data_IF_428036392191
#
_entry.id   IF_428036392191
#
_cell.length_a   1.000
_cell.length_b   1.000
_cell.length_c   1.000
_cell.angle_alpha   90.00
_cell.angle_beta   90.00
_cell.angle_gamma   90.00
#
_symmetry.space_group_name_H-M   'P 1'
#
loop_
_entity.id
_entity.type
_entity.pdbx_description
1 polymer ?
#
# COMPACT_ATOMS: atom_id res chain seq x y z
N UNK A 1 -34.99 3.23 -36.65
CA UNK A 1 -34.56 4.38 -35.92
C UNK A 1 -35.12 4.10 -34.38
N UNK A 2 -34.46 3.56 -33.39
CA UNK A 2 -34.60 2.78 -32.30
C UNK A 2 -33.25 2.84 -31.46
N UNK A 3 -32.17 3.35 -31.84
CA UNK A 3 -30.80 3.49 -30.48
C UNK A 3 -30.57 4.73 -30.25
N UNK A 4 -31.71 5.41 -29.89
CA UNK A 4 -31.46 7.16 -28.97
C UNK A 4 -31.53 6.83 -27.58
N UNK A 5 -32.53 5.99 -26.48
CA UNK A 5 -32.89 6.60 -26.22
C UNK A 5 -31.89 5.49 -24.47
N UNK A 6 -30.80 4.76 -24.74
CA UNK A 6 -30.16 4.13 -24.06
C UNK A 6 -28.75 4.77 -23.38
N UNK A 7 -28.21 6.23 -24.24
CA UNK A 7 -27.00 6.30 -24.62
C UNK A 7 -26.55 7.28 -23.22
N UNK A 8 -28.03 8.24 -22.74
CA UNK A 8 -28.24 9.14 -21.30
C UNK A 8 -27.76 8.45 -20.05
N UNK A 9 -28.62 7.67 -20.20
CA UNK A 9 -29.31 6.24 -18.48
C UNK A 9 -27.58 5.94 -18.14
N UNK A 10 -27.14 5.26 -19.41
CA UNK A 10 -25.81 4.76 -19.70
C UNK A 10 -24.83 5.47 -18.67
N UNK A 11 -24.92 6.65 -19.36
CA UNK A 11 -23.76 7.86 -18.82
C UNK A 11 -23.75 8.27 -17.60
N UNK A 12 -25.21 8.43 -17.64
CA UNK A 12 -25.43 8.74 -15.48
C UNK A 12 -25.50 7.63 -14.87
N UNK A 13 -25.28 6.42 -15.01
CA UNK A 13 -24.73 5.78 -14.48
C UNK A 13 -23.42 5.58 -14.18
N UNK A 14 -22.79 5.56 -15.45
CA UNK A 14 -21.12 5.34 -15.23
C UNK A 14 -20.49 6.57 -13.97
N UNK A 15 -21.05 8.21 -14.40
CA UNK A 15 -20.90 9.43 -13.78
C UNK A 15 -21.22 9.02 -11.88
N UNK A 16 -22.09 8.10 -11.89
CA UNK A 16 -22.67 8.00 -10.45
C UNK A 16 -22.35 7.16 -9.90
N UNK A 17 -21.65 6.01 -10.39
CA UNK A 17 -20.40 4.95 -10.09
C UNK A 17 -19.28 5.73 -9.76
N UNK A 18 -18.46 6.38 -11.23
CA UNK A 18 -17.49 7.23 -10.68
C UNK A 18 -17.24 8.26 -9.01
N UNK A 19 -18.56 8.87 -9.19
CA UNK A 19 -18.48 9.60 -8.32
C UNK A 19 -18.88 8.78 -6.49
N UNK A 20 -19.41 7.70 -6.62
CA UNK A 20 -19.24 7.08 -5.38
C UNK A 20 -18.29 6.11 -5.00
N UNK A 21 -17.19 5.75 -6.52
CA UNK A 21 -15.69 5.27 -5.82
C UNK A 21 -14.92 6.54 -5.42
N UNK A 22 -14.91 8.00 -5.83
CA UNK A 22 -14.19 8.66 -5.59
C UNK A 22 -14.52 9.00 -3.93
N UNK A 23 -15.63 9.39 -3.83
CA UNK A 23 -16.05 9.32 -2.11
C UNK A 23 -15.66 8.62 -1.14
N UNK A 24 -15.54 6.96 -1.63
CA UNK A 24 -15.46 6.02 -1.25
C UNK A 24 -13.30 6.13 -0.88
N UNK A 25 -13.30 6.81 -2.43
CA UNK A 25 -10.95 6.84 -1.94
C UNK A 25 -11.78 7.96 -0.87
N UNK A 26 -11.91 9.11 -0.93
CA UNK A 26 -11.43 9.95 0.03
C UNK A 26 -11.56 9.70 1.27
N UNK A 27 -12.36 8.67 1.95
CA UNK A 27 -12.83 8.22 2.76
C UNK A 27 -12.39 7.21 3.56
N UNK A 28 -11.14 6.68 2.19
CA UNK A 28 -10.35 5.60 2.59
C UNK A 28 -8.62 6.30 2.88
N UNK A 29 -8.52 7.69 2.51
CA UNK A 29 -7.64 8.63 2.51
C UNK A 29 -7.46 9.25 3.57
N UNK A 30 -8.69 9.71 4.30
CA UNK A 30 -8.99 10.06 5.83
C UNK A 30 -8.62 9.26 6.31
N UNK A 31 -9.13 8.08 6.61
CA UNK A 31 -8.59 6.73 7.47
C UNK A 31 -6.71 6.45 7.68
N UNK A 32 -6.61 6.71 5.90
CA UNK A 32 -4.52 6.24 6.17
C UNK A 32 -3.99 7.65 6.49
N UNK A 33 -4.56 9.09 6.27
CA UNK A 33 -3.77 10.09 7.12
C UNK A 33 -4.26 10.37 8.85
N UNK A 34 -4.93 9.47 9.36
CA UNK A 34 -4.53 9.43 10.56
C UNK A 34 -3.44 8.13 11.59
N UNK A 35 -2.99 7.75 10.23
CA UNK A 35 -1.77 6.95 10.52
C UNK A 35 -0.38 7.29 10.80
N UNK A 36 0.56 7.03 11.32
CA UNK A 36 2.09 7.49 11.27
C UNK A 36 2.48 7.30 9.68
N UNK A 37 1.87 7.90 8.82
CA UNK A 37 2.69 8.03 7.46
C UNK A 37 2.78 9.70 6.49
N UNK A 38 3.81 9.44 5.42
CA UNK A 38 3.27 10.26 4.49
C UNK A 38 2.18 10.69 3.95
N UNK A 39 1.47 12.08 4.42
CA UNK A 39 -0.21 12.21 4.09
C UNK A 39 -0.12 11.93 3.00
N UNK A 40 -1.19 11.38 2.30
CA UNK A 40 -1.31 11.00 0.81
C UNK A 40 -2.25 12.43 0.55
N UNK A 41 -2.21 12.51 -0.81
CA UNK A 41 -3.76 13.72 -1.08
C UNK A 41 -4.53 12.94 -1.98
N UNK A 42 -5.16 13.83 -2.43
CA UNK A 42 -6.37 13.03 -3.74
C UNK A 42 -6.14 12.59 -4.92
N UNK A 43 -4.95 12.87 -5.48
CA UNK A 43 -4.17 12.34 -6.33
C UNK A 43 -3.12 11.59 -7.00
N UNK A 44 -3.49 10.91 -5.34
CA UNK A 44 -2.34 9.61 -4.50
C UNK A 44 -2.48 8.78 -5.09
N UNK A 45 -3.57 7.86 -6.03
CA UNK A 45 -4.53 7.06 -6.05
C UNK A 45 -3.81 5.05 -6.11
N UNK A 46 -2.55 5.47 -6.27
CA UNK A 46 -1.58 4.26 -5.87
C UNK A 46 -0.71 4.42 -4.49
N UNK A 47 -1.53 5.31 -3.67
CA UNK A 47 -0.88 5.07 -2.77
C UNK A 47 0.08 5.97 -2.61
N UNK A 48 1.66 5.61 -2.17
CA UNK A 48 2.61 5.89 -1.37
C UNK A 48 3.55 5.46 -3.14
N UNK A 49 3.23 4.23 -3.88
CA UNK A 49 3.99 3.93 -4.80
C UNK A 49 4.52 5.19 -5.75
N UNK A 50 3.33 6.05 -6.13
CA UNK A 50 4.05 7.51 -6.85
C UNK A 50 5.22 7.59 -6.27
N UNK A 51 5.30 7.89 -5.00
CA UNK A 51 6.64 8.47 -4.45
C UNK A 51 7.64 7.31 -4.81
N UNK A 52 7.97 5.82 -4.91
CA UNK A 52 8.68 4.90 -4.83
C UNK A 52 8.69 5.10 -6.59
N UNK A 53 7.96 4.86 -7.53
CA UNK A 53 7.84 5.21 -8.90
C UNK A 53 8.43 6.01 -9.31
N UNK A 54 8.24 7.28 -9.23
CA UNK A 54 8.90 8.24 -9.78
C UNK A 54 9.92 8.20 -9.41
N UNK A 55 10.78 8.10 -8.19
CA UNK A 55 12.14 7.90 -7.73
C UNK A 55 12.85 6.39 -8.72
N UNK A 56 12.19 5.79 -9.28
CA UNK A 56 12.68 4.63 -10.35
C UNK A 56 12.89 4.94 -11.40
N UNK A 57 12.24 5.84 -11.91
CA UNK A 57 11.96 6.57 -13.47
C UNK A 57 12.56 8.07 -14.00
N UNK A 58 12.80 8.90 -12.79
CA UNK A 58 12.98 9.81 -13.09
C UNK A 58 15.10 9.72 -13.27
N UNK A 59 15.75 10.12 -14.40
CA UNK A 59 17.08 9.98 -14.69
C UNK A 59 17.79 10.57 -13.09
N UNK A 60 18.90 9.48 -12.52
CA UNK A 60 19.97 10.03 -11.58
C UNK A 60 21.00 9.41 -11.91
N UNK A 61 21.70 10.76 -11.75
CA UNK A 61 23.19 10.75 -12.10
C UNK A 61 24.17 9.52 -11.84
N UNK A 62 23.35 8.99 -10.32
CA UNK A 62 23.80 7.76 -9.63
C UNK A 62 22.98 6.09 -10.44
N UNK A 63 23.57 5.32 -10.86
CA UNK A 63 23.14 4.16 -11.29
C UNK A 63 23.14 3.25 -9.94
N UNK A 64 22.14 3.77 -9.34
CA UNK A 64 21.81 3.04 -7.88
C UNK A 64 20.70 1.92 -8.44
N UNK A 65 20.69 0.37 -7.91
CA UNK A 65 20.29 -0.35 -8.34
C UNK A 65 18.51 0.02 -7.48
N UNK A 66 17.39 -0.80 -8.07
CA UNK A 66 16.05 0.04 -7.46
C UNK A 66 15.76 -0.91 -6.54
N UNK A 67 16.33 -1.81 -5.90
CA UNK A 67 16.52 -2.50 -4.45
C UNK A 67 17.13 -2.01 -3.44
N UNK A 68 18.08 -1.55 -3.69
CA UNK A 68 18.62 -0.56 -2.77
C UNK A 68 18.29 0.88 -2.38
N UNK A 69 17.73 1.20 -3.31
CA UNK A 69 16.67 2.48 -3.23
C UNK A 69 15.26 1.87 -2.28
N UNK A 70 14.98 1.11 -2.12
CA UNK A 70 13.52 0.95 -2.07
C UNK A 70 13.54 0.68 -0.58
N UNK A 71 15.00 -0.02 -0.19
CA UNK A 71 15.46 -0.84 0.99
C UNK A 71 16.22 0.87 2.09
N UNK A 72 16.51 1.50 1.44
CA UNK A 72 17.02 2.86 1.60
C UNK A 72 15.53 3.71 2.39
N UNK A 73 14.58 3.87 1.35
CA UNK A 73 12.89 4.77 1.68
C UNK A 73 12.50 3.74 2.92
N UNK A 74 12.31 2.40 2.75
CA UNK A 74 11.36 1.37 3.83
C UNK A 74 12.81 2.28 5.47
N UNK A 75 14.22 2.59 5.31
CA UNK A 75 14.59 2.38 6.48
C UNK A 75 14.40 3.75 6.82
N UNK A 76 14.14 4.86 5.79
CA UNK A 76 14.18 6.66 5.99
C UNK A 76 12.17 6.72 6.71
N UNK A 77 11.58 5.83 6.21
CA UNK A 77 10.30 5.60 6.61
C UNK A 77 10.39 5.20 8.08
N UNK A 78 11.02 4.58 8.46
CA UNK A 78 11.29 3.69 9.91
C UNK A 78 12.17 4.78 10.65
N UNK A 79 13.03 5.40 10.08
CA UNK A 79 13.61 6.63 11.20
C UNK A 79 12.62 7.75 11.28
N UNK A 80 12.12 8.42 10.00
CA UNK A 80 11.00 9.48 10.30
C UNK A 80 9.90 9.12 11.20
N UNK A 81 9.38 7.94 11.59
CA UNK A 81 8.30 7.67 12.31
C UNK A 81 8.53 6.58 13.50
N UNK A 82 9.95 7.03 13.76
CA UNK A 82 10.74 6.09 14.89
C UNK A 82 10.45 6.26 16.47
N UNK A 83 9.94 7.50 16.26
CA UNK A 83 8.83 7.95 17.99
C UNK A 83 7.72 7.14 17.68
N UNK A 84 7.04 7.21 17.06
CA UNK A 84 5.69 6.02 16.85
C UNK A 84 6.29 4.88 17.38
N UNK A 85 7.39 4.14 16.63
CA UNK A 85 7.79 2.89 16.96
C UNK A 85 6.65 1.80 15.69
N UNK A 86 6.07 2.84 14.95
CA UNK A 86 5.48 1.84 13.81
C UNK A 86 5.33 2.92 12.81
N UNK A 87 5.70 2.97 11.20
CA UNK A 87 5.33 3.58 10.26
C UNK A 87 4.38 2.74 9.41
N UNK A 88 3.55 3.33 8.74
CA UNK A 88 2.52 2.42 7.56
C UNK A 88 2.75 3.09 6.32
N UNK A 89 3.35 2.61 5.12
CA UNK A 89 3.43 2.82 3.93
C UNK A 89 1.84 2.01 2.88
N UNK A 90 1.08 2.68 2.53
CA UNK A 90 0.30 2.55 1.91
C UNK A 90 0.93 1.85 0.10
N UNK A 91 0.57 0.52 -0.40
CA UNK A 91 1.14 0.50 -1.81
C UNK A 91 -0.02 0.11 -2.58
N UNK A 92 -0.30 -0.75 -2.91
CA UNK A 92 -0.96 -1.92 -3.27
C UNK A 92 -2.37 -2.49 -2.32
N UNK A 93 -1.56 -2.88 -1.21
CA UNK A 93 -2.11 -2.95 0.35
C UNK A 93 -1.79 -2.10 1.64
N UNK A 94 -2.47 -2.25 2.30
CA UNK A 94 -1.59 -1.09 3.76
C UNK A 94 -0.67 -2.13 4.13
N UNK A 95 0.65 -1.63 4.60
CA UNK A 95 1.90 -2.22 5.04
C UNK A 95 2.40 -1.81 6.08
N UNK A 96 2.45 -2.37 7.23
CA UNK A 96 2.60 -1.99 8.71
C UNK A 96 4.58 -2.27 9.10
N UNK A 97 5.27 -1.28 9.17
CA UNK A 97 6.45 -1.87 9.66
C UNK A 97 6.67 -1.40 11.14
N UNK A 98 6.88 -2.33 11.45
CA UNK A 98 7.21 -2.23 12.68
C UNK A 98 8.84 -2.13 13.18
N UNK A 99 9.79 -0.91 13.88
CA UNK A 99 11.16 -0.96 13.86
C UNK A 99 10.90 -1.01 15.16
N UNK A 100 10.37 -0.72 16.25
CA UNK A 100 11.01 -0.68 17.73
C UNK A 100 11.13 -2.10 18.26
N UNK A 101 12.09 -2.05 19.15
CA UNK A 101 12.23 -3.71 19.83
C UNK A 101 10.74 -4.29 20.48
N UNK A 102 10.52 -3.48 21.48
CA UNK A 102 9.85 -3.46 22.81
C UNK A 102 8.64 -4.09 21.67
N UNK A 103 7.92 -3.05 20.63
CA UNK A 103 7.05 -3.27 20.20
C UNK A 103 6.69 -4.64 19.51
N UNK A 104 8.31 -4.71 18.82
CA UNK A 104 8.44 -6.31 17.99
C UNK A 104 7.97 -7.56 19.15
N UNK A 105 8.87 -7.33 19.64
CA UNK A 105 8.61 -8.22 21.09
C UNK A 105 7.24 -8.86 21.28
N UNK A 106 6.71 -8.26 21.30
CA UNK A 106 4.94 -8.22 22.52
C UNK A 106 4.17 -8.66 20.52
N UNK A 107 4.52 -8.26 19.45
CA UNK A 107 4.21 -9.08 17.86
C UNK A 107 4.23 -10.27 18.21
N UNK A 108 5.66 -10.92 18.57
CA UNK A 108 6.23 -12.01 18.45
C UNK A 108 6.14 -13.08 19.44
N UNK A 109 5.92 -12.40 20.31
CA UNK A 109 5.32 -13.30 22.01
C UNK A 109 3.49 -13.38 21.69
N UNK A 110 2.92 -12.80 20.67
CA UNK A 110 1.60 -13.32 20.34
C UNK A 110 1.58 -14.09 19.31
N UNK A 111 1.98 -15.70 19.15
CA UNK A 111 1.90 -16.82 18.39
C UNK A 111 0.35 -16.63 17.80
N UNK A 112 -0.89 -16.01 18.37
CA UNK A 112 -2.05 -16.57 18.15
C UNK A 112 -2.47 -15.52 17.00
N UNK A 113 -2.08 -14.53 16.59
CA UNK A 113 -2.19 -13.35 15.69
C UNK A 113 -1.34 -13.10 14.56
N UNK A 114 0.04 -14.17 14.51
CA UNK A 114 0.87 -14.12 13.54
C UNK A 114 0.27 -15.12 12.54
N UNK A 115 0.21 -14.57 11.30
CA UNK A 115 -0.63 -15.34 10.46
C UNK A 115 0.35 -15.03 8.85
N UNK A 116 0.70 -15.79 8.12
CA UNK A 116 1.60 -15.75 7.37
C UNK A 116 0.65 -14.71 6.24
N UNK A 117 1.36 -14.10 5.59
CA UNK A 117 1.12 -13.05 4.62
C UNK A 117 0.68 -13.52 3.46
N UNK A 118 -0.22 -13.01 3.09
CA UNK A 118 -0.81 -13.48 1.11
C UNK A 118 0.00 -13.86 0.28
N UNK A 119 1.37 -12.65 0.66
CA UNK A 119 2.68 -13.33 -0.40
C UNK A 119 3.01 -14.08 -0.17
N UNK A 120 2.94 -15.48 1.04
CA UNK A 120 3.52 -16.70 0.93
C UNK A 120 2.06 -18.00 0.19
N UNK A 121 0.92 -16.83 -0.23
CA UNK A 121 -0.03 -17.99 -1.07
C UNK A 121 0.43 -18.04 -2.40
N UNK A 122 0.70 -16.47 -2.63
CA UNK A 122 1.65 -16.44 -3.82
C UNK A 122 2.70 -17.34 -4.56
N UNK A 123 3.78 -18.06 -3.24
CA UNK A 123 4.61 -19.10 -3.37
C UNK A 123 4.18 -20.79 -3.63
N UNK A 124 2.93 -20.66 -3.16
CA UNK A 124 2.45 -21.99 -2.67
C UNK A 124 2.85 -22.73 -4.72
N UNK A 125 2.15 -22.53 -5.63
CA UNK A 125 2.70 -22.62 -6.57
C UNK A 125 4.12 -23.75 -6.63
N UNK A 126 4.99 -22.74 -6.40
CA UNK A 126 6.31 -23.21 -6.36
C UNK A 126 7.14 -23.75 -4.84
N UNK A 127 6.40 -23.55 -4.57
CA UNK A 127 6.99 -24.34 -2.79
C UNK A 127 5.72 -25.49 -1.98
N UNK A 128 4.77 -25.63 -2.80
CA UNK A 128 3.71 -26.74 -2.58
C UNK A 128 3.36 -26.24 -0.68
N UNK A 129 3.10 -27.74 0.07
CA UNK A 129 3.24 -27.21 1.12
C UNK A 129 4.25 -27.39 1.85
N UNK A 130 5.73 -27.17 1.64
CA UNK A 130 6.65 -26.61 2.25
C UNK A 130 6.51 -25.98 4.29
N UNK A 131 7.54 -26.56 4.03
CA UNK A 131 7.95 -25.77 5.74
C UNK A 131 7.80 -24.21 5.75
N UNK A 132 7.90 -23.44 4.63
CA UNK A 132 7.25 -21.93 4.74
C UNK A 132 6.04 -21.98 4.70
N UNK A 133 5.33 -22.74 4.38
CA UNK A 133 4.11 -22.53 4.13
C UNK A 133 3.10 -23.03 4.76
N UNK A 134 3.44 -24.39 5.29
CA UNK A 134 2.55 -24.64 6.87
C UNK A 134 1.87 -23.79 8.30
#
# INVERSE_FOLDING_TARGET
MLLAGGFPLVSAAVVVVLISLYLKWLRVLKSINVLPSLKLKWYNFLGHMTVLYFGRILPSDTYISPHIRDFDILCGYSQLYSSNGLSFIWFTFLEVTVCKADIVEVFLNNSKEIKKGWHYEMLRPWLGNGLLLR
#
